data_IF_396566203774
#
_entry.id   IF_396566203774
#
_cell.length_a   1.000
_cell.length_b   1.000
_cell.length_c   1.000
_cell.angle_alpha   90.00
_cell.angle_beta   90.00
_cell.angle_gamma   90.00
#
_symmetry.space_group_name_H-M   'P 1'
#
loop_
_entity.id
_entity.type
_entity.pdbx_description
1 polymer ?
#
# COMPACT_ATOMS: atom_id res chain seq x y z
N UNK A 1 -0.15 9.00 8.03
CA UNK A 1 -0.69 9.89 8.55
C UNK A 1 -1.78 9.22 9.09
N UNK A 2 -2.24 8.92 10.46
CA UNK A 2 -3.18 8.36 10.70
C UNK A 2 -5.07 9.15 10.78
N UNK A 3 -5.63 8.66 10.02
CA UNK A 3 -7.34 9.58 9.67
C UNK A 3 -8.27 9.05 10.42
N UNK A 4 -8.89 9.80 10.79
CA UNK A 4 -9.99 9.69 12.10
C UNK A 4 -11.43 8.52 11.27
N UNK A 5 -11.39 8.58 10.30
CA UNK A 5 -12.28 7.82 9.12
C UNK A 5 -11.93 6.24 9.33
N UNK A 6 -10.19 6.56 8.62
CA UNK A 6 -10.09 4.83 8.36
C UNK A 6 -9.35 4.17 9.47
N UNK A 7 -8.61 5.34 10.57
CA UNK A 7 -7.82 4.53 11.15
C UNK A 7 -8.62 4.64 12.84
N UNK A 8 -9.61 5.40 13.39
CA UNK A 8 -10.15 5.54 14.34
C UNK A 8 -9.78 6.48 15.44
N UNK A 9 -8.80 7.08 15.07
CA UNK A 9 -7.73 7.67 15.91
C UNK A 9 -7.21 8.93 14.53
N UNK A 10 -7.07 10.46 14.97
CA UNK A 10 -6.49 11.50 14.00
C UNK A 10 -4.95 11.57 14.53
N UNK A 11 -4.20 11.61 13.64
CA UNK A 11 -2.65 12.01 13.97
C UNK A 11 -2.71 13.32 13.87
N UNK A 12 -2.13 14.41 14.96
CA UNK A 12 -2.11 15.68 15.27
C UNK A 12 -0.70 15.71 14.96
N UNK A 13 -0.04 16.86 15.09
CA UNK A 13 1.48 17.62 15.14
C UNK A 13 2.15 17.37 16.41
N UNK A 14 1.31 17.10 17.73
CA UNK A 14 1.63 17.20 18.96
C UNK A 14 2.14 15.89 18.95
N UNK A 15 0.95 14.82 18.50
CA UNK A 15 0.71 13.07 18.46
C UNK A 15 0.60 12.41 17.05
N UNK A 16 2.23 12.69 16.19
CA UNK A 16 1.73 11.67 15.44
C UNK A 16 2.28 10.57 15.43
N UNK A 17 0.70 10.02 15.12
CA UNK A 17 0.70 8.69 14.85
C UNK A 17 1.14 7.85 13.96
N UNK A 18 2.32 7.24 13.36
CA UNK A 18 2.86 6.66 12.21
C UNK A 18 1.86 5.17 11.94
N UNK A 19 1.53 5.23 10.71
CA UNK A 19 0.34 4.26 10.38
C UNK A 19 1.30 3.06 9.47
N UNK A 20 1.21 2.04 8.86
CA UNK A 20 1.86 1.10 7.82
C UNK A 20 0.38 0.92 6.93
N UNK A 21 1.23 1.17 5.71
CA UNK A 21 -0.13 0.94 4.69
C UNK A 21 0.76 -0.15 3.12
N UNK A 22 -0.03 -0.67 2.83
CA UNK A 22 0.71 -1.45 1.45
C UNK A 22 -0.22 -1.35 0.75
N UNK A 23 0.68 -0.98 -0.37
CA UNK A 23 -0.31 -1.05 -1.91
C UNK A 23 0.63 -2.27 -2.93
N UNK A 24 -0.93 -2.94 -2.97
CA UNK A 24 -0.70 -3.68 -3.87
C UNK A 24 -0.96 -3.46 -5.18
N UNK A 25 0.02 -3.17 -6.68
CA UNK A 25 0.05 -3.00 -7.90
C UNK A 25 -0.43 -4.39 -8.50
N UNK A 26 -1.30 -4.48 -9.37
CA UNK A 26 -1.86 -5.59 -10.18
C UNK A 26 -2.31 -5.73 -11.60
N UNK A 27 -1.60 -6.29 -12.44
CA UNK A 27 -1.59 -5.43 -13.93
C UNK A 27 -1.63 -7.15 -14.79
N UNK A 28 -2.22 -7.00 -16.03
CA UNK A 28 -2.05 -8.08 -16.97
C UNK A 28 -0.77 -7.95 -17.87
N UNK A 29 -0.63 -7.08 -17.61
CA UNK A 29 1.37 -6.52 -18.19
C UNK A 29 2.24 -7.06 -17.24
N UNK A 30 2.94 -8.12 -17.81
CA UNK A 30 3.99 -8.74 -17.43
C UNK A 30 5.26 -8.34 -17.63
N UNK A 31 5.63 -7.33 -18.51
CA UNK A 31 7.05 -6.70 -18.73
C UNK A 31 7.17 -5.61 -17.06
N UNK A 32 6.41 -4.97 -16.83
CA UNK A 32 6.62 -4.30 -15.25
C UNK A 32 7.93 -3.78 -15.39
N UNK A 33 8.10 -2.86 -16.28
CA UNK A 33 9.28 -1.91 -16.31
C UNK A 33 8.96 -0.73 -15.56
N UNK A 34 9.87 0.45 -16.05
CA UNK A 34 10.25 1.45 -15.16
C UNK A 34 8.65 2.35 -15.36
N UNK A 35 8.19 2.31 -17.09
CA UNK A 35 6.88 2.94 -16.86
C UNK A 35 5.99 2.44 -15.61
N UNK A 36 5.99 1.19 -15.69
CA UNK A 36 4.61 0.55 -14.74
C UNK A 36 5.29 1.43 -13.25
N UNK A 37 6.08 0.92 -12.90
CA UNK A 37 6.47 2.07 -11.37
C UNK A 37 6.52 3.18 -11.39
N UNK A 38 6.78 3.88 -12.54
CA UNK A 38 6.48 5.32 -12.50
C UNK A 38 4.73 5.92 -12.68
N UNK A 39 4.15 4.86 -13.36
CA UNK A 39 2.80 5.13 -13.66
C UNK A 39 2.10 4.77 -11.93
N UNK A 40 2.66 3.65 -11.30
CA UNK A 40 2.29 3.28 -9.84
C UNK A 40 2.69 4.26 -8.62
N UNK A 41 4.05 4.69 -9.13
CA UNK A 41 4.39 5.98 -8.06
C UNK A 41 3.11 7.46 -8.43
N UNK A 42 2.94 7.63 -9.61
CA UNK A 42 1.74 8.51 -10.22
C UNK A 42 0.47 8.08 -9.07
N UNK A 43 -0.20 7.24 -9.17
CA UNK A 43 -1.31 7.01 -8.42
C UNK A 43 -1.24 7.13 -7.06
N UNK A 44 -0.09 6.77 -6.26
CA UNK A 44 0.50 6.50 -5.18
C UNK A 44 0.34 8.30 -4.74
N UNK A 45 0.67 8.95 -5.39
CA UNK A 45 0.55 10.86 -5.41
C UNK A 45 -0.55 11.19 -5.41
N UNK A 46 -1.20 10.53 -5.77
CA UNK A 46 -2.86 11.11 -6.45
C UNK A 46 -3.58 10.52 -5.23
N UNK A 47 -3.09 9.36 -4.72
CA UNK A 47 -3.83 8.82 -3.34
C UNK A 47 -3.74 9.77 -2.38
N UNK A 48 -2.92 10.41 -1.88
CA UNK A 48 -2.17 10.87 -0.56
C UNK A 48 -2.56 12.33 -1.06
N UNK A 49 -2.45 12.88 -1.98
CA UNK A 49 -3.41 14.20 -2.22
C UNK A 49 -4.77 14.24 -2.15
N UNK A 50 -5.66 13.01 -2.62
CA UNK A 50 -7.20 12.91 -2.65
C UNK A 50 -7.26 12.63 -0.83
N UNK A 51 -6.22 12.64 -0.23
CA UNK A 51 -6.13 12.12 1.50
C UNK A 51 -6.26 13.39 2.29
N UNK A 52 -5.54 14.63 1.67
CA UNK A 52 -4.93 16.06 1.88
C UNK A 52 -3.96 15.90 2.56
N UNK A 53 -3.15 14.39 2.37
CA UNK A 53 -1.90 14.19 3.06
C UNK A 53 -1.10 14.99 2.16
N UNK A 54 -0.34 15.95 3.01
CA UNK A 54 0.97 17.01 2.72
C UNK A 54 1.99 15.76 2.72
N UNK A 55 2.92 15.45 1.97
CA UNK A 55 4.30 15.02 2.11
C UNK A 55 5.67 15.98 2.24
N UNK A 56 6.65 15.77 3.55
CA UNK A 56 7.63 16.39 3.38
C UNK A 56 8.52 16.26 2.50
N UNK A 57 8.64 14.75 2.75
CA UNK A 57 9.83 14.21 2.11
C UNK A 57 9.60 12.62 1.29
N UNK A 58 9.73 12.14 0.42
CA UNK A 58 9.19 10.91 -0.07
C UNK A 58 10.98 10.58 -0.19
N UNK A 59 10.67 8.94 0.48
CA UNK A 59 12.13 8.02 0.75
C UNK A 59 11.84 6.89 0.25
N UNK A 60 12.40 6.56 -0.82
CA UNK A 60 12.58 5.20 -1.93
C UNK A 60 13.74 4.19 -1.51
N UNK A 61 13.02 2.86 -1.36
CA UNK A 61 13.92 1.76 -0.84
C UNK A 61 14.09 0.85 -2.50
N UNK A 62 15.51 0.51 -3.08
CA UNK A 62 14.71 -0.58 -3.95
C UNK A 62 15.69 -1.49 -3.65
N UNK A 63 15.79 -2.76 -4.23
CA UNK A 63 16.84 -3.86 -3.91
C UNK A 63 17.13 -3.95 -5.53
N UNK A 64 18.64 -4.31 -5.35
CA UNK A 64 19.66 -4.56 -6.37
C UNK A 64 20.51 -3.19 -6.33
N UNK A 65 21.79 -2.62 -5.67
CA UNK A 65 22.63 -1.88 -6.01
C UNK A 65 23.39 -2.44 -7.61
N UNK A 66 23.70 -3.24 -7.91
CA UNK A 66 24.12 -3.34 -9.19
C UNK A 66 23.13 -2.60 -10.20
N UNK A 67 21.88 -2.60 -10.16
CA UNK A 67 20.89 -1.51 -11.21
C UNK A 67 21.02 -0.38 -10.96
N UNK A 68 21.79 -0.01 -9.66
CA UNK A 68 22.15 1.85 -9.70
C UNK A 68 22.54 2.18 -10.78
N UNK A 69 23.69 1.92 -10.89
CA UNK A 69 24.66 2.48 -11.94
C UNK A 69 24.22 2.12 -13.32
N UNK A 70 23.12 1.09 -13.84
CA UNK A 70 22.70 1.18 -15.28
C UNK A 70 21.33 1.16 -15.11
N UNK A 71 20.69 2.24 -13.80
CA UNK A 71 19.25 2.74 -13.98
C UNK A 71 19.23 4.14 -14.15
N UNK A 72 19.51 4.33 -15.34
CA UNK A 72 19.37 6.04 -15.88
C UNK A 72 17.29 6.24 -15.77
N UNK A 73 16.86 5.58 -15.89
CA UNK A 73 15.55 5.85 -15.57
C UNK A 73 14.79 6.02 -14.39
N UNK A 74 15.22 5.71 -13.34
CA UNK A 74 15.06 5.96 -11.76
C UNK A 74 15.92 7.65 -11.61
N UNK A 75 16.91 7.51 -11.96
CA UNK A 75 17.31 9.53 -12.22
C UNK A 75 16.92 10.30 -12.73
N UNK A 76 16.35 9.48 -13.83
CA UNK A 76 15.43 10.67 -15.02
C UNK A 76 14.04 10.96 -14.26
N UNK A 77 13.67 9.94 -13.14
CA UNK A 77 12.18 10.15 -12.60
C UNK A 77 12.47 10.98 -11.55
N UNK A 78 13.35 10.61 -10.68
CA UNK A 78 13.64 11.66 -9.66
C UNK A 78 14.06 13.17 -9.86
N UNK A 79 15.03 13.40 -11.36
CA UNK A 79 14.66 14.80 -11.52
C UNK A 79 13.17 15.25 -11.99
N UNK A 80 12.86 14.82 -12.62
CA UNK A 80 11.37 15.20 -12.78
C UNK A 80 10.37 15.41 -11.24
N UNK A 81 10.65 14.31 -10.32
CA UNK A 81 9.22 14.62 -9.38
C UNK A 81 10.02 15.33 -8.93
N UNK A 82 11.14 15.78 -7.90
CA UNK A 82 11.71 17.22 -7.45
C UNK A 82 10.44 18.29 -8.54
N UNK A 83 11.01 18.26 -9.77
CA UNK A 83 10.17 19.70 -10.78
C UNK A 83 8.70 19.84 -9.96
N UNK A 84 8.23 18.50 -10.24
CA UNK A 84 6.00 18.25 -10.50
C UNK A 84 6.03 18.32 -8.94
N UNK A 85 6.35 17.88 -8.07
CA UNK A 85 5.96 17.97 -6.33
C UNK A 85 6.61 18.56 -5.47
N UNK A 86 7.56 19.28 -5.93
CA UNK A 86 8.33 20.35 -5.44
C UNK A 86 8.64 19.62 -3.76
N UNK A 87 8.76 18.01 -3.87
CA UNK A 87 9.19 17.60 -2.61
C UNK A 87 10.61 17.00 -2.80
N UNK A 88 11.51 16.56 -1.52
CA UNK A 88 12.71 16.22 -1.54
C UNK A 88 12.20 15.04 -1.34
N UNK A 89 13.44 14.33 -2.40
CA UNK A 89 13.21 12.79 -2.81
C UNK A 89 14.78 11.76 -2.61
N UNK A 90 14.74 11.05 -2.07
CA UNK A 90 16.08 10.22 -1.71
C UNK A 90 15.21 8.89 -2.32
N UNK A 91 16.54 8.38 -3.07
CA UNK A 91 16.20 6.84 -3.44
C UNK A 91 17.59 6.32 -3.10
N UNK A 92 17.56 5.09 -2.43
CA UNK A 92 18.43 3.73 -1.90
C UNK A 92 17.62 2.24 -2.20
N UNK A 93 19.28 2.21 -2.40
CA UNK A 93 19.49 0.68 -3.21
C UNK A 93 19.76 -0.33 -1.75
N UNK A 94 19.77 -1.75 -1.93
CA UNK A 94 19.63 -1.96 -1.02
C UNK A 94 21.20 -3.34 -2.17
N UNK A 95 22.17 -4.00 -1.36
CA UNK A 95 22.61 -5.21 -2.01
C UNK A 95 21.97 -6.21 -2.42
N UNK A 96 22.05 -6.59 -3.87
CA UNK A 96 21.23 -7.67 -4.56
C UNK A 96 21.07 -8.53 -3.43
N UNK A 97 19.37 -8.80 -3.57
CA UNK A 97 18.78 -10.11 -2.59
C UNK A 97 18.59 -9.95 -1.38
N UNK A 98 19.40 -8.32 -0.75
CA UNK A 98 19.07 -8.31 0.63
C UNK A 98 18.16 -7.31 0.95
N UNK A 99 17.63 -6.55 0.23
CA UNK A 99 15.61 -6.08 0.47
C UNK A 99 14.75 -6.34 0.82
N UNK A 100 14.80 -7.94 1.37
CA UNK A 100 13.66 -8.45 1.50
C UNK A 100 13.45 -7.66 2.79
N UNK A 101 11.87 -7.56 3.05
CA UNK A 101 11.32 -7.09 3.97
C UNK A 101 9.91 -7.51 4.68
N UNK A 102 9.29 -6.63 5.18
CA UNK A 102 7.38 -6.81 5.79
C UNK A 102 6.58 -7.01 4.76
N UNK A 103 6.96 -6.34 3.41
CA UNK A 103 6.24 -6.19 2.27
C UNK A 103 6.55 -8.05 1.17
N UNK A 104 7.42 -8.67 1.62
CA UNK A 104 7.72 -10.17 1.24
C UNK A 104 6.35 -10.95 1.62
N UNK A 105 6.44 -10.35 2.77
CA UNK A 105 5.39 -11.34 3.62
C UNK A 105 3.67 -11.10 3.72
N UNK A 106 3.40 -9.52 3.66
CA UNK A 106 2.54 -8.99 3.17
C UNK A 106 1.85 -9.46 1.55
N UNK A 107 2.97 -9.77 0.46
CA UNK A 107 2.92 -10.03 0.14
C UNK A 107 2.58 -12.14 -0.46
N UNK A 108 3.40 -12.70 0.47
CA UNK A 108 3.52 -13.86 0.44
C UNK A 108 1.65 -14.09 0.64
N UNK A 109 1.62 -13.22 1.70
CA UNK A 109 0.21 -13.88 2.12
C UNK A 109 -1.03 -13.97 1.46
N UNK A 110 -0.94 -12.76 0.05
CA UNK A 110 -1.70 -12.44 -0.87
C UNK A 110 -1.38 -13.21 -2.06
N UNK A 111 -0.99 -13.50 -2.35
CA UNK A 111 -0.45 -14.63 -3.15
C UNK A 111 -0.43 -16.53 -2.97
N UNK A 112 -0.48 -16.19 -1.46
CA UNK A 112 -0.69 -17.48 -0.89
C UNK A 112 -2.56 -18.17 -1.02
N UNK A 113 -3.46 -16.86 -0.54
CA UNK A 113 -4.65 -16.48 -0.69
C UNK A 113 -5.30 -17.15 -2.61
N UNK A 114 -4.42 -16.63 -3.24
CA UNK A 114 -5.03 -16.32 -4.47
C UNK A 114 -4.80 -17.34 -5.19
N UNK A 115 -3.78 -18.17 -4.77
CA UNK A 115 -3.40 -19.63 -4.40
C UNK A 115 -4.09 -20.96 -4.53
N UNK A 116 -4.67 -20.38 -2.88
CA UNK A 116 -6.06 -20.98 -2.97
C UNK A 116 -7.31 -20.90 -3.78
N UNK A 117 -7.31 -19.46 -4.00
CA UNK A 117 -8.76 -19.54 -4.73
C UNK A 117 -8.56 -19.96 -6.52
N UNK A 118 -7.39 -20.00 -6.77
CA UNK A 118 -7.15 -20.65 -7.81
C UNK A 118 -7.76 -22.18 -7.86
N UNK A 119 -7.64 -22.62 -7.04
CA UNK A 119 -7.97 -24.34 -6.80
C UNK A 119 -9.12 -24.53 -6.81
N UNK A 120 -10.19 -23.61 -6.34
CA UNK A 120 -11.35 -24.13 -5.94
C UNK A 120 -12.50 -23.73 -7.09
N UNK A 121 -12.59 -24.77 -7.63
CA UNK A 121 -13.72 -24.72 -8.91
C UNK A 121 -14.71 -24.15 -8.65
N UNK A 122 -15.74 -24.30 -7.69
CA UNK A 122 -17.05 -23.29 -7.40
C UNK A 122 -16.67 -21.80 -6.76
N UNK A 123 -15.73 -21.11 -6.55
CA UNK A 123 -15.22 -20.19 -6.55
C UNK A 123 -14.64 -19.03 -7.59
N UNK A 124 -14.62 -17.70 -7.28
CA UNK A 124 -14.88 -16.70 -8.10
C UNK A 124 -13.42 -16.89 -9.16
N UNK A 125 -13.56 -17.16 -10.07
CA UNK A 125 -12.52 -16.90 -11.26
C UNK A 125 -11.32 -16.24 -11.42
N UNK A 126 -10.46 -16.24 -11.32
CA UNK A 126 -9.34 -15.23 -11.54
C UNK A 126 -9.32 -15.09 -12.74
N UNK A 127 -9.13 -14.30 -13.21
CA UNK A 127 -8.35 -14.29 -14.73
C UNK A 127 -8.22 -13.35 -15.23
N UNK A 128 -7.87 -12.27 -14.69
CA UNK A 128 -6.94 -10.76 -14.85
C UNK A 128 -6.99 -10.05 -14.06
N UNK A 129 -6.24 -8.94 -13.77
CA UNK A 129 -6.10 -8.05 -13.06
C UNK A 129 -7.14 -7.73 -12.08
N UNK A 130 -8.57 -7.18 -12.90
CA UNK A 130 -9.73 -6.21 -12.54
C UNK A 130 -10.24 -7.65 -11.24
N UNK A 131 -10.10 -8.75 -11.83
CA UNK A 131 -11.07 -10.03 -10.85
C UNK A 131 -10.65 -9.89 -9.82
N UNK A 132 -8.89 -10.11 -10.03
CA UNK A 132 -8.24 -10.13 -8.64
C UNK A 132 -8.13 -9.35 -7.86
N UNK A 133 -7.90 -7.77 -8.44
CA UNK A 133 -7.99 -6.97 -7.42
C UNK A 133 -9.94 -7.01 -6.70
N UNK A 134 -10.39 -6.88 -6.88
CA UNK A 134 -11.88 -6.88 -6.77
C UNK A 134 -12.31 -8.29 -5.79
N UNK A 135 -11.28 -9.29 -5.61
CA UNK A 135 -11.66 -10.80 -5.01
C UNK A 135 -10.40 -10.14 -3.79
N UNK A 136 -9.33 -9.38 -4.13
CA UNK A 136 -8.77 -8.78 -2.58
C UNK A 136 -9.18 -7.79 -2.13
N UNK A 137 -10.10 -6.87 -2.51
CA UNK A 137 -10.73 -5.78 -1.74
C UNK A 137 -11.88 -6.32 -1.30
N UNK A 138 -12.78 -7.61 -1.33
CA UNK A 138 -13.66 -8.06 -0.59
C UNK A 138 -13.02 -8.77 -0.04
N UNK A 139 -12.28 -9.35 0.11
CA UNK A 139 -11.42 -10.51 1.49
C UNK A 139 -10.20 -9.88 2.10
N UNK A 140 -9.52 -8.78 1.65
CA UNK A 140 -8.47 -8.33 2.72
C UNK A 140 -8.87 -6.30 2.70
N UNK A 141 -10.16 -6.40 2.64
CA UNK A 141 -9.98 -4.94 2.75
C UNK A 141 -10.55 -4.75 4.27
N UNK A 142 -10.15 -3.46 4.79
CA UNK A 142 -10.55 -3.19 6.45
C UNK A 142 -12.02 -3.35 6.29
N UNK A 143 -12.91 -3.37 6.84
CA UNK A 143 -14.18 -3.03 7.08
C UNK A 143 -14.41 -2.19 7.74
N UNK A 144 -14.77 -0.77 7.16
CA UNK A 144 -14.51 0.46 8.54
C UNK A 144 -15.57 -0.02 9.13
N UNK A 145 -15.45 0.32 10.45
CA UNK A 145 -16.48 -0.02 11.48
C UNK A 145 -17.40 1.30 11.31
N UNK A 146 -18.71 1.22 10.83
CA UNK A 146 -19.27 2.47 10.48
C UNK A 146 -19.91 2.24 11.94
N UNK A 147 -19.60 2.88 13.40
CA UNK A 147 -20.42 2.91 14.47
C UNK A 147 -21.92 3.52 13.88
N UNK A 148 -22.82 3.00 14.05
CA UNK A 148 -24.21 3.44 13.83
C UNK A 148 -24.28 3.56 15.17
N UNK A 149 -24.36 5.16 15.34
CA UNK A 149 -25.10 4.99 17.13
C UNK A 149 -26.33 4.42 17.52
N UNK A 150 -26.53 3.35 17.50
CA UNK A 150 -27.47 2.98 18.33
C UNK A 150 -27.07 2.68 19.91
N UNK A 151 -27.85 4.03 20.41
CA UNK A 151 -28.02 4.29 21.89
C UNK A 151 -28.69 2.61 22.56
N UNK A 152 -28.02 1.85 23.26
CA UNK A 152 -28.71 1.16 24.30
C UNK A 152 -27.36 0.81 25.51
N UNK A 153 -28.12 1.61 26.52
CA UNK A 153 -27.43 1.43 27.38
C UNK A 153 -26.37 -0.10 28.27
N UNK A 154 -25.67 -0.15 28.97
CA UNK A 154 -25.62 -1.23 29.78
C UNK A 154 -24.17 -1.73 29.54
N UNK A 155 -23.43 -1.58 30.69
CA UNK A 155 -22.32 -2.61 31.05
C UNK A 155 -20.68 -2.70 30.75
N UNK A 156 -19.87 -1.78 32.05
CA UNK A 156 -18.63 -1.56 31.61
C UNK A 156 -17.87 -3.46 31.78
N UNK A 157 -16.94 -3.41 30.72
CA UNK A 157 -16.07 -4.29 30.32
C UNK A 157 -14.57 -4.14 30.09
N UNK A 158 -13.92 -3.54 30.82
CA UNK A 158 -12.10 -2.99 30.13
C UNK A 158 -11.51 -4.12 29.54
N UNK A 159 -11.82 -4.43 28.44
CA UNK A 159 -10.61 -5.57 27.51
C UNK A 159 -9.61 -4.55 27.64
N UNK A 160 -8.62 -4.89 27.60
CA UNK A 160 -7.36 -4.43 27.50
C UNK A 160 -7.17 -4.48 26.20
N UNK A 161 -7.58 -3.69 25.39
CA UNK A 161 -7.37 -4.15 23.63
C UNK A 161 -5.71 -3.69 23.62
N UNK A 162 -4.73 -4.50 23.09
CA UNK A 162 -3.44 -4.56 22.52
C UNK A 162 -3.98 -4.09 21.11
N UNK A 163 -3.66 -3.11 20.70
CA UNK A 163 -3.66 -2.07 19.36
C UNK A 163 -2.45 -2.61 18.77
N UNK A 164 -2.61 -4.10 18.26
CA UNK A 164 -2.19 -4.42 17.06
C UNK A 164 -2.74 -3.80 16.10
N UNK A 165 -2.42 -2.74 15.35
CA UNK A 165 -3.23 -2.08 14.35
C UNK A 165 -2.87 -2.82 12.92
N UNK A 166 -3.32 -3.73 12.36
CA UNK A 166 -3.53 -4.51 11.18
C UNK A 166 -3.23 -3.44 10.14
N UNK A 167 -2.20 -3.65 9.01
CA UNK A 167 -1.76 -2.34 8.44
C UNK A 167 -2.53 -2.75 7.30
N UNK A 168 -3.02 -0.91 6.91
CA UNK A 168 -4.17 -1.18 5.78
C UNK A 168 -3.83 -1.44 4.28
N UNK A 169 -4.36 -1.93 3.89
CA UNK A 169 -4.23 -2.90 2.40
C UNK A 169 -5.09 -2.21 1.27
N UNK A 170 -4.49 -1.47 0.46
CA UNK A 170 -4.93 -0.82 -0.99
C UNK A 170 -4.58 -1.96 -2.20
N UNK A 171 -5.52 -1.53 -2.36
CA UNK A 171 -5.10 -2.95 -4.01
C UNK A 171 -5.73 -2.16 -5.24
N UNK A 172 -4.62 -2.00 -6.35
CA UNK A 172 -4.98 -0.80 -7.64
C UNK A 172 -4.82 -2.14 -8.54
N UNK A 173 -5.59 -1.81 -9.55
CA UNK A 173 -5.71 -2.43 -10.84
C UNK A 173 -4.74 -1.14 -11.95
N UNK A 174 -3.94 -1.56 -12.77
CA UNK A 174 -3.19 -1.56 -13.63
C UNK A 174 -3.52 -2.00 -14.42
N UNK A 175 -3.37 -0.94 -15.31
CA UNK A 175 -4.08 -1.11 -17.26
C UNK A 175 -2.72 -0.62 -18.21
#
# INVERSE_FOLDING_TARGET
HAQLDLDGVESTYVKRMIKKEYHFYISDDKEHDTHFVQHCFGLFFQYLHQRGIQIDHHFVWSDGCASQFKSSRPFFALSRYHRHHKIPHLWSFFESGHGKGEHDGAGACIKRALKKQSFDYEGDRLIDAHTIVEWCKKHFAVQVLTSQASTSQGSTSQASTSHTSTPHRVFWEIT
#
